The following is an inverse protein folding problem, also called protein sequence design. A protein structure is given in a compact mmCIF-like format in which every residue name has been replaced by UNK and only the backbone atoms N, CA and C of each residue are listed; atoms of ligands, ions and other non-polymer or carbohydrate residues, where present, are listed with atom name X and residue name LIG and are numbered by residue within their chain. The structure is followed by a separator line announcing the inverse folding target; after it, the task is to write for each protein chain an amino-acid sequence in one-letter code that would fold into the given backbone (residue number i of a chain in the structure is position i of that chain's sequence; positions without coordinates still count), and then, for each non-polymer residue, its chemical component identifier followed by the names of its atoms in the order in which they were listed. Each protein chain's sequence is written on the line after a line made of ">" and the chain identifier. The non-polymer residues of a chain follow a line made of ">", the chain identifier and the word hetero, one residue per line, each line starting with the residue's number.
data_IF_283972436503
#
_entry.id   IF_283972436503
#
_cell.length_a   1.000
_cell.length_b   1.000
_cell.length_c   1.000
_cell.angle_alpha   90.00
_cell.angle_beta   90.00
_cell.angle_gamma   90.00
#
_symmetry.space_group_name_H-M   'P 1'
#
loop_
_entity.id
_entity.type
_entity.pdbx_description
1 polymer ?
#
# COMPACT_ATOMS: atom_id res chain seq x y z
N UNK A 1 -3.44 -9.81 -2.49
CA UNK A 1 -2.80 -10.20 -1.15
C UNK A 1 -2.54 -8.67 -0.60
N UNK A 2 -3.28 -8.68 0.95
CA UNK A 2 -3.06 -7.52 2.49
C UNK A 2 -2.01 -8.48 2.69
N UNK A 3 -0.99 -7.48 3.05
CA UNK A 3 0.06 -8.33 3.89
C UNK A 3 0.36 -7.20 5.00
N UNK A 4 0.01 -8.05 6.48
CA UNK A 4 0.04 -7.45 7.66
C UNK A 4 1.38 -7.09 7.85
N UNK A 5 2.01 -8.22 7.51
CA UNK A 5 3.48 -8.71 8.16
C UNK A 5 4.56 -9.13 6.97
N UNK A 6 5.30 -8.03 6.55
CA UNK A 6 6.48 -8.33 5.22
C UNK A 6 7.43 -9.29 5.41
N UNK A 7 7.76 -9.70 6.48
CA UNK A 7 8.95 -10.33 6.62
C UNK A 7 8.61 -11.80 7.19
N UNK A 8 7.33 -12.12 7.37
CA UNK A 8 6.80 -13.33 7.46
C UNK A 8 6.45 -14.07 6.06
N UNK A 9 6.52 -13.52 4.72
CA UNK A 9 5.91 -14.03 3.70
C UNK A 9 7.41 -14.74 3.41
N UNK A 10 6.61 -16.49 2.31
CA UNK A 10 7.26 -17.01 2.17
C UNK A 10 8.37 -17.26 1.39
N UNK A 11 9.45 -18.08 1.11
CA UNK A 11 10.32 -17.91 0.00
C UNK A 11 9.85 -18.09 -1.49
N UNK A 12 10.36 -17.51 -2.23
CA UNK A 12 10.43 -18.31 -4.02
C UNK A 12 10.37 -20.16 -3.81
N UNK A 13 9.15 -20.60 -4.44
CA UNK A 13 9.38 -21.95 -4.34
C UNK A 13 11.20 -22.30 -5.36
N UNK A 14 11.05 -21.34 -6.21
CA UNK A 14 12.81 -21.41 -7.74
C UNK A 14 13.69 -21.08 -7.15
N UNK A 15 13.33 -20.32 -5.82
CA UNK A 15 14.91 -19.58 -5.08
C UNK A 15 14.70 -20.82 -4.02
N UNK A 16 13.61 -21.71 -3.34
CA UNK A 16 14.16 -22.51 -2.32
C UNK A 16 14.98 -23.50 -2.52
N UNK A 17 14.17 -23.89 -3.87
CA UNK A 17 14.33 -25.54 -4.90
C UNK A 17 16.21 -25.09 -5.43
N UNK A 18 16.17 -24.03 -5.71
CA UNK A 18 17.72 -23.82 -6.31
C UNK A 18 18.93 -22.95 -5.43
N UNK A 19 18.31 -22.99 -3.94
CA UNK A 19 19.28 -22.26 -3.05
C UNK A 19 19.44 -20.84 -3.12
N UNK A 20 18.82 -20.17 -4.30
CA UNK A 20 18.62 -18.87 -4.77
C UNK A 20 18.25 -19.41 -6.41
N UNK A 21 18.07 -17.22 -6.49
CA UNK A 21 17.88 -16.93 -7.67
C UNK A 21 18.82 -16.59 -8.27
N UNK A 22 20.02 -17.02 -9.57
CA UNK A 22 21.39 -16.99 -10.14
C UNK A 22 21.09 -15.63 -11.29
N UNK A 23 21.63 -14.98 -10.76
CA UNK A 23 21.95 -14.10 -11.91
C UNK A 23 23.06 -14.14 -12.99
N UNK A 24 22.38 -13.96 -14.19
CA UNK A 24 23.24 -14.66 -15.33
C UNK A 24 22.40 -13.99 -16.49
N UNK A 25 23.13 -13.94 -17.92
CA UNK A 25 22.65 -13.52 -19.17
C UNK A 25 21.09 -14.81 -19.39
N UNK A 26 19.99 -13.81 -20.24
CA UNK A 26 19.36 -14.90 -21.28
C UNK A 26 20.02 -15.22 -22.24
N UNK A 27 20.03 -16.73 -22.62
CA UNK A 27 20.15 -17.21 -23.84
C UNK A 27 19.22 -18.54 -24.28
N UNK A 28 18.79 -18.37 -25.46
CA UNK A 28 17.45 -19.40 -25.84
C UNK A 28 18.03 -20.63 -25.61
N UNK A 29 19.56 -21.11 -24.76
CA UNK A 29 20.20 -22.16 -24.90
C UNK A 29 19.86 -22.84 -23.23
N UNK A 30 19.68 -21.76 -22.62
CA UNK A 30 20.02 -21.49 -21.18
C UNK A 30 18.41 -22.70 -20.49
N UNK A 31 18.92 -23.63 -19.70
CA UNK A 31 18.07 -24.47 -19.18
C UNK A 31 17.34 -24.58 -18.27
N UNK A 32 17.80 -22.95 -17.57
CA UNK A 32 17.03 -22.70 -15.83
C UNK A 32 17.05 -21.08 -15.91
N UNK A 33 16.06 -20.66 -15.41
CA UNK A 33 15.14 -19.36 -15.58
C UNK A 33 16.81 -18.59 -14.65
N UNK A 34 16.79 -17.18 -14.84
CA UNK A 34 17.85 -16.60 -14.19
C UNK A 34 17.24 -14.79 -13.89
N UNK A 35 17.82 -14.04 -13.16
CA UNK A 35 17.86 -13.10 -12.92
C UNK A 35 18.78 -11.65 -13.94
N UNK A 36 17.70 -11.25 -14.86
CA UNK A 36 18.74 -10.49 -15.79
C UNK A 36 19.38 -9.72 -15.89
N UNK A 37 18.77 -8.66 -14.54
CA UNK A 37 19.07 -7.26 -14.23
C UNK A 37 18.66 -7.32 -13.12
N UNK A 38 19.27 -6.39 -12.63
CA UNK A 38 18.88 -5.95 -11.44
C UNK A 38 19.51 -4.58 -10.84
N UNK A 39 18.45 -3.74 -10.47
CA UNK A 39 19.41 -2.41 -9.29
C UNK A 39 18.36 -1.89 -8.36
N UNK A 40 18.99 -1.28 -7.73
CA UNK A 40 18.53 -0.22 -6.65
C UNK A 40 18.51 1.01 -6.93
N UNK A 41 17.19 1.92 -6.83
CA UNK A 41 16.88 3.17 -7.13
C UNK A 41 16.67 3.50 -5.92
N UNK A 42 17.41 4.92 -5.63
CA UNK A 42 17.29 5.83 -4.46
C UNK A 42 16.20 6.93 -4.72
N UNK A 43 15.29 7.16 -3.74
CA UNK A 43 14.57 8.56 -4.08
C UNK A 43 15.20 9.05 -2.68
N UNK A 44 15.14 10.41 -2.70
CA UNK A 44 15.26 11.43 -1.87
C UNK A 44 13.78 11.66 -1.20
N UNK A 45 13.70 11.29 0.57
CA UNK A 45 12.69 11.48 0.83
C UNK A 45 13.13 12.58 2.52
N UNK A 46 12.30 12.60 3.46
CA UNK A 46 12.14 13.14 4.67
C UNK A 46 13.03 12.81 5.94
N UNK A 47 14.06 13.58 6.17
CA UNK A 47 14.57 12.84 7.73
C UNK A 47 13.70 12.84 8.53
N UNK A 48 12.46 12.95 9.00
CA UNK A 48 11.83 13.26 9.81
C UNK A 48 10.07 13.25 9.71
N UNK A 49 9.72 12.83 10.49
CA UNK A 49 7.86 12.41 10.52
C UNK A 49 6.99 12.79 11.57
N UNK A 50 6.72 13.77 11.21
CA UNK A 50 5.60 14.36 12.94
C UNK A 50 3.95 13.99 12.41
N UNK A 51 3.52 13.47 13.36
CA UNK A 51 1.79 13.56 13.17
C UNK A 51 1.60 14.47 14.36
N UNK A 52 0.46 14.78 14.00
CA UNK A 52 -0.21 15.68 15.33
C UNK A 52 -2.09 15.71 15.51
N UNK A 53 -2.46 15.36 16.62
CA UNK A 53 -3.61 14.82 16.78
C UNK A 53 -4.37 15.91 17.81
N UNK A 54 -5.71 16.87 17.94
CA UNK A 54 -6.18 17.46 18.46
C UNK A 54 -7.23 16.52 19.90
N UNK A 55 -6.82 16.53 20.88
CA UNK A 55 -7.93 15.86 22.20
C UNK A 55 -8.73 16.89 22.45
N UNK A 56 -10.42 16.70 22.09
CA UNK A 56 -11.06 17.97 22.57
C UNK A 56 -11.77 17.66 23.85
N UNK A 57 -11.54 16.33 24.24
CA UNK A 57 -12.07 16.05 25.50
C UNK A 57 -11.16 16.42 26.38
N UNK A 58 -9.87 16.54 26.37
CA UNK A 58 -8.72 17.33 27.64
C UNK A 58 -8.47 18.85 27.15
N UNK A 59 -8.51 19.21 26.06
CA UNK A 59 -8.36 20.46 24.82
C UNK A 59 -6.62 20.00 25.29
N UNK A 60 -6.02 19.07 25.05
CA UNK A 60 -4.66 19.03 24.78
C UNK A 60 -4.15 18.70 23.47
N UNK A 61 -3.32 18.53 22.95
CA UNK A 61 -2.53 18.02 21.71
C UNK A 61 -2.11 16.87 21.82
N UNK A 62 -1.81 16.06 21.39
CA UNK A 62 -1.36 14.50 21.26
C UNK A 62 -0.31 14.20 19.61
N UNK A 63 1.18 14.06 19.83
CA UNK A 63 1.88 14.09 18.88
C UNK A 63 2.76 12.81 18.93
N UNK A 64 3.10 12.17 18.03
CA UNK A 64 4.28 11.81 18.12
C UNK A 64 5.77 11.98 16.84
N UNK A 65 6.85 12.30 17.23
CA UNK A 65 7.83 11.95 16.36
C UNK A 65 8.43 10.84 16.08
N UNK A 66 9.31 10.72 14.81
CA UNK A 66 10.22 9.94 14.37
C UNK A 66 10.92 10.40 13.80
N UNK A 67 12.44 9.83 13.93
CA UNK A 67 13.42 10.04 12.61
C UNK A 67 13.15 9.00 11.47
N UNK A 68 13.20 9.66 10.42
CA UNK A 68 13.40 9.01 8.68
C UNK A 68 14.85 8.90 8.03
N UNK A 69 15.03 8.12 7.10
CA UNK A 69 16.28 7.77 6.52
C UNK A 69 16.21 8.06 5.11
N UNK A 70 15.54 8.09 4.24
CA UNK A 70 15.15 9.57 2.77
C UNK A 70 16.19 10.26 2.72
N UNK A 71 16.54 11.03 3.20
CA UNK A 71 17.90 12.38 2.61
C UNK A 71 18.82 11.80 3.23
N UNK A 72 19.35 11.02 3.80
CA UNK A 72 20.57 10.77 4.14
C UNK A 72 21.02 11.45 5.84
N UNK A 73 21.30 11.60 6.76
CA UNK A 73 22.20 12.21 7.94
C UNK A 73 21.79 13.96 8.13
N UNK A 74 21.64 14.44 6.83
CA UNK A 74 21.45 15.86 6.90
C UNK A 74 20.57 16.65 6.26
N UNK A 75 19.12 15.69 5.90
CA UNK A 75 18.18 16.18 5.09
C UNK A 75 17.51 16.74 6.39
N UNK A 76 17.11 18.09 6.49
CA UNK A 76 16.27 18.87 7.26
C UNK A 76 14.74 18.61 6.56
N UNK A 77 14.85 17.94 5.79
CA UNK A 77 13.09 17.83 5.42
C UNK A 77 12.35 17.06 6.38
N UNK A 78 11.29 17.73 6.86
CA UNK A 78 10.15 16.64 7.50
C UNK A 78 8.62 17.07 6.79
N UNK A 79 8.37 15.54 7.48
CA UNK A 79 7.23 15.44 6.29
C UNK A 79 6.59 15.29 8.19
N UNK A 80 5.06 16.53 7.69
CA UNK A 80 4.37 16.92 9.27
C UNK A 80 2.81 16.91 9.10
N UNK A 81 2.17 16.30 9.74
CA UNK A 81 0.76 15.30 9.24
C UNK A 81 -0.13 16.15 10.21
N UNK A 82 -0.98 16.74 10.23
CA UNK A 82 -1.82 17.34 11.08
C UNK A 82 -3.50 16.04 10.74
N UNK A 83 -3.57 15.29 11.58
CA UNK A 83 -4.44 13.72 11.17
C UNK A 83 -5.60 14.22 12.22
N UNK A 84 -5.95 15.55 12.55
CA UNK A 84 -7.18 15.97 12.89
C UNK A 84 -7.88 15.79 14.51
N UNK A 85 -8.86 15.48 14.77
CA UNK A 85 -9.46 15.99 16.28
C UNK A 85 -9.71 14.03 16.84
N UNK A 86 -9.42 13.95 17.89
CA UNK A 86 -9.69 12.83 18.25
C UNK A 86 -8.87 11.48 17.57
N UNK A 87 -7.78 11.27 16.90
CA UNK A 87 -7.17 10.92 15.87
C UNK A 87 -6.71 9.63 17.13
N UNK A 88 -6.15 9.57 17.95
CA UNK A 88 -5.55 8.80 18.63
C UNK A 88 -6.12 8.46 19.98
N UNK A 89 -6.70 7.37 20.45
CA UNK A 89 -7.56 7.08 21.80
C UNK A 89 -5.87 7.07 22.88
N UNK A 90 -4.74 7.25 22.71
CA UNK A 90 -3.06 6.82 23.18
C UNK A 90 -2.46 7.80 22.47
N UNK A 91 -1.13 7.99 23.59
CA UNK A 91 -0.49 8.48 22.92
C UNK A 91 0.85 7.53 22.27
N UNK A 92 0.91 5.78 22.88
CA UNK A 92 0.88 4.67 22.13
C UNK A 92 0.18 4.57 21.35
N UNK A 93 -1.17 4.46 20.61
CA UNK A 93 -1.70 4.31 19.62
C UNK A 93 -1.37 5.88 18.28
N UNK A 94 -0.49 6.88 18.97
CA UNK A 94 -0.12 7.95 18.03
C UNK A 94 1.27 7.44 17.58
N UNK A 95 2.14 6.79 18.67
CA UNK A 95 3.46 6.72 18.38
C UNK A 95 3.52 5.31 17.59
N UNK A 96 2.57 4.27 17.42
CA UNK A 96 2.04 3.35 16.49
C UNK A 96 2.10 3.39 15.10
N UNK A 97 1.01 4.35 15.27
CA UNK A 97 0.59 4.68 13.54
C UNK A 97 1.61 5.89 13.16
N UNK A 98 2.47 6.46 13.81
CA UNK A 98 3.67 6.80 13.29
C UNK A 98 4.61 6.36 12.71
N UNK A 99 4.58 4.69 13.92
CA UNK A 99 6.03 3.95 13.03
C UNK A 99 5.30 3.00 11.68
N UNK A 100 3.75 3.07 11.66
CA UNK A 100 3.44 2.69 10.27
C UNK A 100 3.30 3.24 8.97
N UNK A 101 3.76 4.82 9.31
CA UNK A 101 3.49 5.63 8.32
C UNK A 101 5.30 5.83 7.60
N UNK A 102 6.28 6.07 8.51
CA UNK A 102 7.41 5.78 8.76
C UNK A 102 7.54 4.54 7.47
N UNK A 103 7.49 3.56 8.09
CA UNK A 103 7.57 2.14 7.36
C UNK A 103 7.15 2.78 5.38
N UNK A 104 5.78 2.91 5.92
CA UNK A 104 5.63 3.13 4.37
C UNK A 104 5.91 3.90 3.94
N UNK A 105 6.19 4.89 4.12
CA UNK A 105 7.55 5.90 3.24
C UNK A 105 8.73 5.86 3.34
N UNK A 106 9.38 4.97 4.17
CA UNK A 106 11.20 4.87 3.91
C UNK A 106 10.72 3.21 2.56
N UNK A 107 9.79 2.70 2.82
CA UNK A 107 10.08 1.19 1.59
C UNK A 107 9.69 1.83 0.53
N UNK A 108 9.46 3.11 -0.10
CA UNK A 108 9.31 3.59 -1.31
C UNK A 108 10.42 4.42 -1.57
N UNK A 109 11.41 4.48 -0.34
CA UNK A 109 12.59 5.57 -1.25
C UNK A 109 13.51 4.92 -1.61
N UNK A 110 13.72 3.57 -1.65
CA UNK A 110 15.23 2.14 -1.78
C UNK A 110 14.34 1.63 -2.56
N UNK A 111 13.57 1.24 -3.44
CA UNK A 111 12.90 -0.13 -4.52
C UNK A 111 14.06 -0.19 -5.05
N UNK A 112 14.16 -2.10 -5.52
CA UNK A 112 14.78 -3.14 -5.96
C UNK A 112 14.04 -2.90 -7.20
N UNK A 113 14.80 -3.07 -8.61
CA UNK A 113 13.93 -3.49 -9.81
C UNK A 113 14.87 -4.34 -10.22
N UNK A 114 14.46 -5.21 -11.40
CA UNK A 114 14.84 -5.91 -11.94
C UNK A 114 14.80 -6.56 -13.21
N UNK A 115 14.93 -7.45 -14.00
CA UNK A 115 13.87 -8.50 -14.72
C UNK A 115 14.68 -9.46 -14.82
N UNK A 116 13.67 -10.66 -15.12
CA UNK A 116 13.97 -11.91 -14.89
C UNK A 116 13.35 -13.25 -15.93
N UNK A 117 13.89 -14.56 -16.22
CA UNK A 117 12.98 -15.32 -16.71
C UNK A 117 12.65 -16.30 -16.15
N UNK A 118 12.21 -16.05 -14.28
CA UNK A 118 11.69 -16.97 -13.54
C UNK A 118 10.69 -17.23 -12.94
N UNK A 119 9.55 -17.76 -13.82
CA UNK A 119 7.90 -17.92 -13.98
C UNK A 119 7.56 -18.08 -12.47
N UNK A 120 8.12 -18.88 -11.48
CA UNK A 120 7.51 -18.56 -10.19
C UNK A 120 7.42 -17.33 -9.65
N UNK A 121 7.91 -16.46 -9.74
CA UNK A 121 8.13 -14.71 -9.54
C UNK A 121 6.51 -14.88 -8.72
N UNK A 122 6.38 -14.34 -7.91
CA UNK A 122 5.05 -13.58 -7.11
C UNK A 122 5.22 -12.83 -6.39
N UNK A 123 4.71 -11.47 -6.40
CA UNK A 123 4.33 -10.31 -5.37
C UNK A 123 3.77 -11.12 -3.92
N UNK A 124 4.30 -10.89 -2.87
CA UNK A 124 4.49 -11.32 -1.49
C UNK A 124 5.73 -12.60 -1.50
N UNK A 125 6.46 -12.60 -2.28
CA UNK A 125 7.34 -13.90 -2.09
C UNK A 125 8.79 -13.26 -1.61
N UNK A 126 10.10 -13.46 -1.50
CA UNK A 126 11.35 -13.23 -1.30
C UNK A 126 12.43 -13.74 -1.83
N UNK A 127 13.27 -13.71 -2.40
CA UNK A 127 14.29 -14.78 -3.10
C UNK A 127 15.79 -14.18 -2.63
N UNK A 128 16.74 -15.21 -2.74
CA UNK A 128 18.05 -14.87 -2.42
C UNK A 128 18.90 -15.12 -3.61
N UNK A 129 19.40 -13.45 -4.29
CA UNK A 129 20.11 -13.63 -5.55
C UNK A 129 21.31 -14.25 -5.32
N UNK A 130 22.20 -15.00 -6.17
CA UNK A 130 23.67 -15.42 -6.43
C UNK A 130 24.13 -15.53 -7.56
N UNK A 131 25.57 -15.70 -7.20
CA UNK A 131 26.42 -14.98 -8.62
C UNK A 131 25.86 -13.85 -9.19
N UNK A 132 25.57 -13.12 -8.60
CA UNK A 132 25.72 -11.54 -8.75
C UNK A 132 27.06 -10.69 -8.90
N UNK A 133 27.60 -9.72 -9.72
CA UNK A 133 28.59 -9.32 -10.07
C UNK A 133 29.30 -8.65 -7.83
N UNK A 134 28.08 -8.43 -7.21
CA UNK A 134 28.06 -7.58 -5.99
C UNK A 134 27.29 -8.42 -4.93
N UNK A 135 28.21 -9.41 -4.22
CA UNK A 135 27.99 -9.99 -3.31
C UNK A 135 28.00 -9.61 -1.95
N UNK A 136 26.94 -10.13 -1.06
CA UNK A 136 26.32 -10.21 0.19
C UNK A 136 24.97 -9.67 -0.16
N UNK A 137 24.73 -9.48 -1.03
CA UNK A 137 23.38 -9.06 -1.06
C UNK A 137 21.99 -9.50 -0.43
N UNK A 138 21.17 -8.74 0.43
CA UNK A 138 20.12 -9.39 1.65
C UNK A 138 19.08 -9.44 0.58
N UNK A 139 18.77 -10.54 1.08
CA UNK A 139 17.28 -11.04 0.49
C UNK A 139 16.28 -10.42 -0.01
N UNK A 140 15.77 -10.33 -0.59
CA UNK A 140 14.59 -9.80 -1.50
C UNK A 140 13.12 -9.61 -1.84
N UNK A 141 12.65 -8.92 -1.04
CA UNK A 141 10.75 -9.21 -1.27
C UNK A 141 9.93 -8.44 -2.35
N UNK A 142 9.07 -9.55 -3.17
CA UNK A 142 8.78 -8.80 -4.63
C UNK A 142 7.78 -8.33 -4.12
N UNK A 143 7.62 -6.81 -4.27
CA UNK A 143 6.38 -6.21 -4.10
C UNK A 143 5.63 -5.96 -5.35
N UNK A 144 5.68 -6.07 -6.46
CA UNK A 144 5.19 -6.45 -7.78
C UNK A 144 6.08 -6.81 -8.98
N UNK A 145 5.23 -7.73 -9.66
CA UNK A 145 5.61 -8.47 -10.43
C UNK A 145 5.35 -8.59 -11.75
N UNK A 146 5.30 -7.82 -12.39
CA UNK A 146 4.61 -7.80 -14.20
C UNK A 146 5.47 -8.85 -15.14
N UNK A 147 4.86 -9.70 -15.70
CA UNK A 147 4.44 -11.17 -16.51
C UNK A 147 4.24 -10.60 -18.16
N UNK A 148 5.49 -10.74 -19.24
CA UNK A 148 4.94 -10.97 -20.39
C UNK A 148 5.24 -12.44 -20.81
N UNK A 149 4.35 -12.88 -21.62
CA UNK A 149 4.54 -14.26 -22.42
C UNK A 149 3.72 -14.70 -23.92
N UNK A 150 4.15 -14.87 -24.44
CA UNK A 150 4.40 -14.86 -25.91
C UNK A 150 3.77 -16.27 -25.98
N UNK A 151 2.79 -16.91 -26.92
CA UNK A 151 2.55 -18.35 -27.33
C UNK A 151 2.32 -18.07 -28.83
N UNK A 152 3.21 -19.20 -28.90
CA UNK A 152 3.31 -19.86 -30.37
C UNK A 152 2.11 -20.68 -30.67
N UNK A 153 0.89 -19.82 -31.16
CA UNK A 153 -0.48 -20.01 -31.36
C UNK A 153 0.08 -20.66 -33.31
N UNK A 154 -0.89 -21.99 -33.40
CA UNK A 154 -0.72 -21.56 -35.23
C UNK A 154 -2.02 -20.54 -35.50
N UNK A 155 -1.22 -20.10 -36.92
CA UNK A 155 -1.91 -18.26 -37.54
C UNK A 155 -3.17 -18.47 -37.92
N UNK A 156 -4.05 -19.96 -37.61
CA UNK A 156 -5.37 -19.13 -37.58
C UNK A 156 -5.59 -19.66 -36.47
N UNK A 157 -5.22 -20.08 -35.49
CA UNK A 157 -6.06 -19.90 -33.60
C UNK A 157 -5.29 -18.49 -33.44
N UNK A 158 -4.43 -17.82 -33.84
CA UNK A 158 -3.99 -16.58 -33.23
C UNK A 158 -4.95 -15.42 -34.39
N UNK A 159 -5.46 -15.53 -35.65
CA UNK A 159 -6.13 -14.75 -36.19
C UNK A 159 -7.92 -14.69 -35.88
N UNK A 160 -8.52 -16.25 -35.14
CA UNK A 160 -9.38 -16.45 -34.55
C UNK A 160 -9.81 -15.64 -33.44
N UNK A 161 -8.83 -15.63 -32.55
CA UNK A 161 -8.63 -14.88 -31.19
C UNK A 161 -8.58 -13.46 -31.67
N UNK A 162 -7.44 -12.79 -32.51
CA UNK A 162 -7.86 -11.59 -32.82
C UNK A 162 -9.22 -10.99 -33.26
N UNK A 163 -10.12 -12.01 -33.86
CA UNK A 163 -11.16 -11.18 -34.41
C UNK A 163 -12.34 -11.59 -33.41
N UNK A 164 -12.26 -12.35 -32.42
CA UNK A 164 -12.61 -12.43 -31.30
C UNK A 164 -12.84 -11.66 -29.61
N UNK A 165 -11.48 -11.28 -29.91
CA UNK A 165 -10.78 -10.21 -28.66
C UNK A 165 -10.66 -9.22 -29.29
N UNK A 166 -10.55 -8.76 -30.16
CA UNK A 166 -10.08 -7.56 -30.81
C UNK A 166 -8.52 -7.36 -30.18
N UNK A 167 -7.97 -5.86 -30.19
CA UNK A 167 -6.24 -5.39 -30.11
C UNK A 167 -6.21 -5.63 -28.44
N UNK A 168 -5.17 -6.15 -28.05
CA UNK A 168 -4.71 -6.22 -26.75
C UNK A 168 -5.01 -5.03 -25.89
N UNK A 169 -5.27 -5.01 -24.95
CA UNK A 169 -5.66 -3.17 -24.30
C UNK A 169 -3.80 -3.02 -23.86
N UNK A 170 -3.57 -1.78 -23.86
CA UNK A 170 -2.51 -1.07 -23.37
C UNK A 170 -1.89 -1.60 -21.91
N UNK A 171 -0.81 -1.50 -21.84
CA UNK A 171 -0.54 -1.64 -20.20
C UNK A 171 -0.88 -1.03 -19.07
N UNK A 172 -1.31 -1.17 -18.42
CA UNK A 172 -1.94 -0.28 -17.54
C UNK A 172 -0.73 0.29 -16.64
N UNK A 173 -0.41 1.33 -16.39
CA UNK A 173 0.75 2.27 -15.36
C UNK A 173 2.16 1.60 -15.56
N UNK A 174 2.44 0.91 -16.91
CA UNK A 174 3.85 1.23 -16.96
C UNK A 174 4.64 2.46 -16.36
N UNK A 175 5.37 1.99 -15.18
CA UNK A 175 6.77 2.99 -15.43
C UNK A 175 7.16 2.35 -16.98
N UNK A 176 7.49 3.04 -17.83
CA UNK A 176 7.53 2.72 -19.27
C UNK A 176 8.72 1.70 -19.86
N UNK A 177 9.67 1.61 -18.86
CA UNK A 177 10.79 1.58 -18.85
C UNK A 177 10.54 -0.47 -18.53
N UNK A 178 10.00 -0.73 -17.49
CA UNK A 178 9.73 -2.29 -17.21
C UNK A 178 8.85 -3.08 -17.63
N UNK A 179 7.87 -2.42 -18.66
CA UNK A 179 7.09 -2.63 -19.57
C UNK A 179 7.69 -3.38 -20.91
N UNK A 180 8.29 -2.01 -21.50
CA UNK A 180 8.87 -2.16 -22.52
C UNK A 180 10.01 -2.97 -22.66
N UNK A 181 11.01 -3.61 -21.70
CA UNK A 181 11.77 -4.88 -21.77
C UNK A 181 11.33 -5.78 -21.02
N UNK A 182 10.55 -6.25 -20.75
CA UNK A 182 9.95 -7.20 -20.42
C UNK A 182 8.92 -7.97 -21.74
N UNK A 183 8.28 -7.47 -22.80
CA UNK A 183 7.87 -7.81 -23.59
C UNK A 183 8.72 -7.30 -24.74
N UNK A 184 10.26 -6.88 -25.02
CA UNK A 184 11.16 -7.15 -25.92
C UNK A 184 11.80 -8.47 -25.28
N UNK A 185 12.02 -8.91 -24.31
CA UNK A 185 12.22 -10.43 -23.53
C UNK A 185 11.57 -11.03 -24.38
N UNK A 186 10.09 -11.15 -23.79
CA UNK A 186 8.87 -12.26 -24.46
C UNK A 186 8.76 -12.69 -25.99
N UNK A 187 9.33 -11.36 -26.79
CA UNK A 187 9.37 -11.50 -28.16
C UNK A 187 9.93 -12.32 -27.99
N UNK A 188 11.74 -12.28 -27.64
CA UNK A 188 12.91 -12.90 -28.17
C UNK A 188 12.73 -14.44 -27.86
N UNK A 189 12.40 -14.52 -26.48
CA UNK A 189 12.49 -15.96 -26.29
C UNK A 189 11.06 -16.78 -25.68
N UNK A 190 9.97 -15.73 -25.58
CA UNK A 190 8.61 -16.64 -25.19
C UNK A 190 7.90 -16.01 -24.23
N UNK A 191 8.83 -15.39 -22.80
CA UNK A 191 8.65 -15.05 -21.70
C UNK A 191 9.70 -14.92 -21.35
N UNK A 192 9.04 -13.00 -20.58
CA UNK A 192 10.30 -12.70 -19.85
C UNK A 192 9.04 -12.09 -18.42
N UNK A 193 10.08 -11.38 -17.66
CA UNK A 193 9.06 -10.49 -16.43
C UNK A 193 10.11 -9.22 -16.57
N UNK A 194 9.30 -8.24 -15.47
CA UNK A 194 10.21 -7.42 -14.71
C UNK A 194 9.48 -7.49 -13.31
N UNK A 195 10.24 -6.99 -12.05
CA UNK A 195 9.69 -6.43 -10.85
C UNK A 195 10.20 -5.60 -10.02
N UNK A 196 9.74 -5.07 -8.90
CA UNK A 196 9.75 -4.29 -8.17
C UNK A 196 9.98 -5.11 -6.76
N UNK A 197 11.16 -4.68 -5.66
CA UNK A 197 11.05 -5.46 -4.60
C UNK A 197 11.92 -4.74 -3.58
N UNK A 198 11.90 -4.77 -2.29
CA UNK A 198 12.64 -4.39 -1.37
C UNK A 198 13.29 -5.03 -0.17
N UNK A 199 14.36 -4.68 0.40
CA UNK A 199 14.89 -5.42 0.78
C UNK A 199 13.84 -6.29 2.10
N UNK A 200 14.10 -8.00 2.61
CA UNK A 200 13.55 -8.20 3.41
C UNK A 200 13.56 -8.08 4.48
N UNK A 201 14.22 -7.29 5.58
CA UNK A 201 14.55 -6.64 6.24
C UNK A 201 13.52 -5.39 6.33
N UNK A 202 13.76 -4.65 5.23
CA UNK A 202 12.87 -3.36 5.50
C UNK A 202 11.32 -3.78 5.84
N UNK A 203 10.22 -3.23 6.75
CA UNK A 203 9.41 -3.40 6.62
C UNK A 203 8.44 -2.26 5.79
N UNK A 204 7.84 -3.04 4.41
CA UNK A 204 6.45 -3.02 3.85
C UNK A 204 5.38 -2.71 4.07
N UNK A 205 4.87 -1.59 3.86
CA UNK A 205 3.35 -1.11 4.32
C UNK A 205 2.57 -0.45 3.03
N UNK A 206 1.32 -0.95 2.81
CA UNK A 206 0.75 -0.35 1.40
C UNK A 206 0.72 0.81 1.46
N UNK A 207 0.91 1.98 0.58
CA UNK A 207 0.42 3.10 0.16
C UNK A 207 -0.88 3.14 -0.50
N UNK A 208 -1.83 4.25 -0.24
CA UNK A 208 -2.94 4.22 -0.43
C UNK A 208 -2.68 4.92 -2.32
N UNK A 209 -3.57 5.13 -2.87
CA UNK A 209 -4.04 4.95 -4.49
C UNK A 209 -3.66 6.36 -5.01
N UNK A 210 -3.50 7.16 -4.09
CA UNK A 210 -2.94 8.57 -4.65
C UNK A 210 -1.56 8.59 -4.52
N UNK A 211 -0.74 7.92 -4.22
CA UNK A 211 0.86 7.04 -4.01
C UNK A 211 1.43 8.21 -3.66
N UNK A 212 0.91 9.17 -2.97
CA UNK A 212 1.26 10.04 -1.61
C UNK A 212 1.73 9.50 -0.68
N UNK A 213 0.56 8.21 0.00
CA UNK A 213 1.11 7.91 1.40
C UNK A 213 0.31 8.95 2.76
N UNK A 214 0.43 9.93 1.61
CA UNK A 214 0.33 11.61 2.35
C UNK A 214 -0.80 11.43 3.22
N UNK A 215 -2.07 11.01 2.64
CA UNK A 215 -3.29 10.82 3.82
C UNK A 215 -3.40 9.62 4.57
N UNK A 216 -3.15 9.70 5.67
CA UNK A 216 -2.46 9.11 6.48
C UNK A 216 -4.02 8.64 7.37
N UNK A 217 -5.24 9.45 7.10
CA UNK A 217 -6.18 8.74 7.05
C UNK A 217 -7.35 9.42 5.63
N UNK A 218 -7.34 8.20 5.01
CA UNK A 218 -8.23 8.77 3.42
C UNK A 218 -9.93 8.81 4.55
N UNK A 219 -10.07 9.68 5.49
CA UNK A 219 -11.44 9.33 5.68
C UNK A 219 -12.43 9.19 4.22
N UNK A 220 -13.24 8.88 4.50
CA UNK A 220 -14.23 8.99 3.06
C UNK A 220 -14.55 10.25 2.96
N UNK A 221 -14.20 10.98 2.00
CA UNK A 221 -14.54 12.25 2.04
C UNK A 221 -15.84 12.74 1.78
N UNK A 222 -16.33 13.07 2.81
CA UNK A 222 -17.87 13.63 2.67
C UNK A 222 -17.42 15.13 2.06
N UNK A 223 -17.93 15.15 0.51
CA UNK A 223 -17.82 16.63 -0.05
C UNK A 223 -18.56 17.86 0.26
N UNK A 224 -19.61 17.52 1.00
CA UNK A 224 -20.59 18.59 1.64
C UNK A 224 -21.12 18.08 2.70
N UNK A 225 -21.80 19.19 3.29
CA UNK A 225 -22.22 19.16 4.84
C UNK A 225 -23.82 17.78 4.61
N UNK A 226 -24.35 17.42 5.54
CA UNK A 226 -25.18 16.33 5.20
C UNK A 226 -26.29 17.15 6.65
N UNK A 227 -27.49 16.60 6.10
CA UNK A 227 -28.43 16.60 7.66
C UNK A 227 -28.61 15.19 7.78
N UNK A 228 -29.22 15.07 9.29
CA UNK A 228 -29.25 14.25 10.27
C UNK A 228 -30.46 14.10 11.00
N UNK A 229 -30.97 13.40 11.37
CA UNK A 229 -31.94 13.60 12.98
C UNK A 229 -31.70 13.51 14.03
N UNK A 230 -31.99 14.39 15.32
CA UNK A 230 -31.19 13.97 16.42
C UNK A 230 -32.21 12.70 16.85
N UNK A 231 -31.36 12.16 17.56
CA UNK A 231 -32.21 11.08 18.63
C UNK A 231 -32.20 11.17 19.99
N UNK A 232 -32.98 10.53 20.69
CA UNK A 232 -33.13 10.31 22.55
C UNK A 232 -31.84 8.99 22.63
N UNK A 233 -32.17 8.68 23.76
CA UNK A 233 -31.14 7.54 24.23
C UNK A 233 -31.47 6.50 23.50
N UNK A 234 -32.58 6.24 23.69
CA UNK A 234 -32.97 4.73 23.06
C UNK A 234 -33.02 5.04 21.54
N UNK A 235 -32.18 5.64 20.94
CA UNK A 235 -32.08 5.92 19.29
C UNK A 235 -33.87 6.17 18.56
N UNK A 236 -35.25 6.23 19.33
CA UNK A 236 -35.84 7.11 19.21
C UNK A 236 -36.13 8.75 18.45
N UNK A 237 -37.17 8.67 17.63
CA UNK A 237 -37.54 10.42 17.73
C UNK A 237 -38.73 10.63 18.03
N UNK A 238 -39.38 10.09 18.89
CA UNK A 238 -40.60 9.78 19.35
C UNK A 238 -40.91 9.29 20.57
N UNK A 239 -40.06 10.08 21.79
CA UNK A 239 -40.07 9.24 23.49
C UNK A 239 -40.04 10.92 24.17
N UNK A 240 -40.42 10.57 25.44
CA UNK A 240 -40.28 11.80 26.50
C UNK A 240 -38.96 12.20 27.24
N UNK A 241 -37.84 11.53 26.23
CA UNK A 241 -36.77 12.35 26.40
C UNK A 241 -36.20 13.48 25.09
N UNK A 242 -36.55 14.13 24.99
CA UNK A 242 -36.64 15.36 23.92
C UNK A 242 -35.31 15.66 23.67
N UNK A 243 -34.66 15.71 24.69
CA UNK A 243 -32.99 16.27 25.16
C UNK A 243 -32.03 15.23 25.65
N UNK A 244 -31.32 14.63 24.95
CA UNK A 244 -30.37 13.80 24.76
C UNK A 244 -28.69 14.30 24.81
N UNK A 245 -28.54 14.84 25.60
CA UNK A 245 -26.97 15.23 25.45
C UNK A 245 -25.95 14.54 26.66
N UNK A 246 -24.48 15.29 26.33
CA UNK A 246 -23.44 14.31 27.41
C UNK A 246 -23.03 15.55 28.18
N UNK A 247 -22.54 15.46 29.29
CA UNK A 247 -21.49 16.15 30.00
C UNK A 247 -20.82 17.56 28.97
N UNK A 248 -20.43 17.17 27.37
CA UNK A 248 -19.87 18.18 26.71
C UNK A 248 -20.86 18.97 25.95
N UNK A 249 -22.46 18.95 25.80
CA UNK A 249 -23.31 19.10 25.18
C UNK A 249 -23.63 18.46 23.83
N UNK A 250 -22.87 17.46 23.68
CA UNK A 250 -23.01 16.94 22.16
C UNK A 250 -24.16 16.37 22.32
N UNK A 251 -24.41 15.73 20.83
CA UNK A 251 -26.19 14.97 20.90
C UNK A 251 -25.31 13.81 19.97
N UNK A 252 -26.30 12.78 19.83
CA UNK A 252 -26.63 11.40 18.97
C UNK A 252 -27.64 11.88 17.71
N UNK A 253 -27.40 11.65 16.65
CA UNK A 253 -28.14 11.34 15.18
C UNK A 253 -28.17 10.45 14.57
N UNK A 254 -29.09 10.29 13.85
CA UNK A 254 -29.40 9.23 12.70
C UNK A 254 -28.80 10.08 11.55
N UNK A 255 -28.36 9.69 10.34
CA UNK A 255 -28.01 9.72 9.15
C UNK A 255 -29.07 9.20 8.35
N UNK A 256 -29.55 9.93 7.25
CA UNK A 256 -30.65 9.28 6.41
C UNK A 256 -30.54 7.95 5.52
N UNK A 257 -29.25 7.83 5.18
CA UNK A 257 -28.65 6.30 4.79
C UNK A 257 -28.35 5.04 6.04
N UNK A 258 -28.95 5.39 7.56
CA UNK A 258 -28.60 4.57 8.38
C UNK A 258 -30.31 4.23 8.52
N UNK A 259 -30.20 2.50 8.30
CA UNK A 259 -31.80 2.03 8.11
C UNK A 259 -32.28 1.93 9.24
N UNK A 260 -33.84 2.16 9.85
CA UNK A 260 -33.74 1.86 10.69
C UNK A 260 -34.88 0.39 11.17
N UNK A 261 -34.00 -0.78 9.96
CA UNK A 261 -34.99 -2.07 10.63
C UNK A 261 -33.52 -3.03 11.43
N UNK A 262 -33.15 -2.53 11.94
CA UNK A 262 -31.98 -3.35 12.69
C UNK A 262 -32.20 -3.14 13.99
N UNK A 263 -32.83 -3.95 14.91
CA UNK A 263 -33.49 -3.66 16.11
C UNK A 263 -32.02 -3.49 17.55
N UNK A 264 -30.71 -2.26 16.91
CA UNK A 264 -29.64 -1.79 17.62
C UNK A 264 -29.38 -0.17 16.79
N UNK A 265 -30.48 0.23 16.63
CA UNK A 265 -30.10 1.15 15.38
C UNK A 265 -30.06 2.39 16.41
N UNK A 266 -30.16 2.47 17.96
CA UNK A 266 -29.53 3.38 18.65
C UNK A 266 -28.00 3.11 19.29
N UNK A 267 -27.36 2.09 19.27
CA UNK A 267 -26.01 2.16 19.61
C UNK A 267 -25.21 2.55 18.24
N UNK A 268 -25.67 3.30 17.38
CA UNK A 268 -24.77 2.96 15.64
C UNK A 268 -24.81 4.54 15.53
N UNK A 269 -25.37 4.90 16.47
CA UNK A 269 -24.82 6.63 16.54
C UNK A 269 -23.92 7.60 17.25
N UNK A 270 -23.01 8.27 17.03
CA UNK A 270 -21.66 8.84 17.05
C UNK A 270 -22.50 10.37 18.11
N UNK A 271 -21.73 10.69 19.09
CA UNK A 271 -21.51 11.24 19.56
C UNK A 271 -20.92 12.86 19.24
N UNK A 272 -22.20 13.72 18.53
CA UNK A 272 -21.71 14.75 17.53
C UNK A 272 -21.23 16.20 18.32
N UNK A 273 -20.56 16.89 18.27
CA UNK A 273 -20.55 18.49 18.63
C UNK A 273 -20.98 19.24 17.63
N UNK A 274 -21.82 20.24 19.06
CA UNK A 274 -22.91 21.15 18.89
C UNK A 274 -22.16 22.39 18.50
N UNK A 275 -22.01 23.07 17.17
CA UNK A 275 -21.68 24.54 16.94
C UNK A 275 -22.21 25.62 17.54
N UNK A 276 -22.12 26.77 18.78
CA UNK A 276 -22.45 27.67 19.19
C UNK A 276 -22.21 28.74 18.72
N UNK A 277 -22.86 29.99 18.61
CA UNK A 277 -22.62 31.11 18.24
C UNK A 277 -22.20 32.42 19.57
#
# INVERSE_FOLDING_TARGET
>A
VVFADSAAQPQDPGSAQGGGLRYHRSDATEAADSVLAIGATRRLGSGRLTVLSEDFKTRQARSAQLPLYGGGGQSLRELYEPVGMDAFASAQEADRHARLMAQAQEAQWSPWQGRSTVRTLRAGTWFTLTQAPQQGQAPLLLTRVWHAGINNLPVDVRAAVQAQLGAAPAWPDASAVAARSSWAQAEAVGYGNAFEAVDRQQPWRPVLADGTGARLNPRPTAPGYQSAIVVGADGSTSGSQEVHADALGRIRVRFHFQHAAGGAAAQDSAWLRVAQR
#
